data_IF_729684044431
#
_entry.id   IF_729684044431
#
_cell.length_a   1.000
_cell.length_b   1.000
_cell.length_c   1.000
_cell.angle_alpha   90.00
_cell.angle_beta   90.00
_cell.angle_gamma   90.00
#
_symmetry.space_group_name_H-M   'P 1'
#
loop_
_entity.id
_entity.type
_entity.pdbx_description
1 polymer ?
#
# COMPACT_ATOMS: atom_id res chain seq x y z
N UNK A 1 -30.44 17.85 1.29
CA UNK A 1 -29.32 16.99 2.48
C UNK A 1 -28.11 16.72 1.19
N UNK A 2 -28.44 15.22 -0.10
CA UNK A 2 -27.52 14.34 -0.60
C UNK A 2 -26.66 15.40 -0.90
N UNK A 3 -26.54 16.70 -1.52
CA UNK A 3 -25.85 17.60 -2.34
C UNK A 3 -25.00 18.45 -0.96
N UNK A 4 -25.56 18.32 0.26
CA UNK A 4 -24.76 18.97 1.48
C UNK A 4 -23.61 18.32 1.53
N UNK A 5 -23.67 16.85 1.68
CA UNK A 5 -22.91 15.65 2.33
C UNK A 5 -22.00 16.03 1.07
N UNK A 6 -22.00 15.66 -0.06
CA UNK A 6 -21.35 15.48 -1.24
C UNK A 6 -20.25 16.75 -1.25
N UNK A 7 -20.50 17.90 -1.09
CA UNK A 7 -19.69 19.14 -0.96
C UNK A 7 -18.62 18.96 0.37
N UNK A 8 -19.50 18.38 1.05
CA UNK A 8 -18.96 18.23 2.24
C UNK A 8 -17.67 17.11 2.29
N UNK A 9 -18.06 16.14 1.41
CA UNK A 9 -16.87 14.96 1.27
C UNK A 9 -15.55 15.59 0.41
N UNK A 10 -16.01 15.88 -0.77
CA UNK A 10 -15.45 16.96 -1.32
C UNK A 10 -14.43 17.93 -1.29
N UNK A 11 -15.03 18.48 -0.40
CA UNK A 11 -14.42 20.02 0.42
C UNK A 11 -13.14 19.08 1.36
N UNK A 12 -13.20 17.89 2.40
CA UNK A 12 -12.33 17.47 3.50
C UNK A 12 -11.26 16.69 2.29
N UNK A 13 -10.95 16.41 1.11
CA UNK A 13 -10.12 16.00 0.04
C UNK A 13 -9.01 17.51 0.02
N UNK A 14 -7.64 17.11 0.73
CA UNK A 14 -6.45 17.96 0.17
C UNK A 14 -6.39 18.09 -1.57
N UNK A 15 -6.67 19.69 -2.09
CA UNK A 15 -6.23 19.53 -3.58
C UNK A 15 -5.43 20.88 -3.64
N UNK A 16 -3.88 20.16 -4.34
CA UNK A 16 -2.95 21.61 -4.50
C UNK A 16 -3.79 22.22 -5.51
N UNK A 17 -2.90 23.26 -6.01
CA UNK A 17 -2.95 23.83 -7.58
C UNK A 17 -2.41 23.55 -8.54
N UNK A 18 -1.48 22.27 -8.19
CA UNK A 18 -0.57 21.22 -8.87
C UNK A 18 -1.65 20.04 -9.58
N UNK A 19 -2.91 19.86 -9.17
CA UNK A 19 -3.64 18.66 -9.33
C UNK A 19 -4.60 19.58 -10.88
N UNK A 20 -5.12 18.20 -11.92
CA UNK A 20 -5.55 18.60 -12.26
C UNK A 20 -6.68 19.66 -12.78
N UNK A 21 -7.32 20.98 -13.75
CA UNK A 21 -8.26 21.85 -13.35
C UNK A 21 -9.36 20.92 -13.68
N UNK A 22 -9.76 19.81 -14.33
CA UNK A 22 -10.84 19.07 -13.64
C UNK A 22 -11.27 18.55 -12.72
N UNK A 23 -9.98 18.51 -11.76
CA UNK A 23 -9.97 17.53 -10.42
C UNK A 23 -10.70 19.11 -9.38
N UNK A 24 -10.15 19.91 -9.88
CA UNK A 24 -10.14 21.02 -9.18
C UNK A 24 -11.66 22.14 -9.11
N UNK A 25 -12.21 22.00 -10.09
CA UNK A 25 -13.29 22.17 -10.65
C UNK A 25 -14.40 21.07 -9.87
N UNK A 26 -14.80 19.85 -10.01
CA UNK A 26 -15.60 19.18 -9.74
C UNK A 26 -15.82 19.58 -7.67
N UNK A 27 -14.75 19.81 -7.57
CA UNK A 27 -14.97 20.16 -5.91
C UNK A 27 -15.97 20.89 -5.23
N UNK A 28 -15.95 22.39 -6.34
CA UNK A 28 -16.57 23.63 -5.47
C UNK A 28 -17.89 23.16 -6.43
N UNK A 29 -18.15 22.35 -7.44
CA UNK A 29 -19.36 21.78 -8.26
C UNK A 29 -20.38 21.05 -7.79
N UNK A 30 -19.55 20.05 -6.39
CA UNK A 30 -20.28 19.21 -5.87
C UNK A 30 -19.86 17.66 -6.70
N UNK A 31 -19.40 18.03 -8.04
CA UNK A 31 -19.75 17.03 -8.75
C UNK A 31 -18.71 15.46 -8.61
N UNK A 32 -19.60 14.67 -7.48
CA UNK A 32 -18.59 13.72 -7.27
C UNK A 32 -18.64 12.92 -8.60
N UNK A 33 -19.42 12.46 -9.43
CA UNK A 33 -19.41 11.70 -10.60
C UNK A 33 -18.42 12.22 -11.71
N UNK A 34 -18.23 13.44 -11.86
CA UNK A 34 -16.65 13.77 -12.64
C UNK A 34 -15.62 13.57 -11.82
N UNK A 35 -15.58 14.40 -10.21
CA UNK A 35 -14.46 13.85 -9.70
C UNK A 35 -13.46 12.43 -10.04
N UNK A 36 -14.60 11.31 -9.78
CA UNK A 36 -14.30 9.83 -9.89
C UNK A 36 -13.95 9.32 -11.11
N UNK A 37 -14.65 10.14 -11.66
CA UNK A 37 -14.60 9.75 -13.56
C UNK A 37 -12.75 10.18 -13.87
N UNK A 38 -12.39 11.53 -13.58
CA UNK A 38 -11.34 12.33 -13.27
C UNK A 38 -9.98 11.32 -12.90
N UNK A 39 -10.50 11.58 -11.73
CA UNK A 39 -9.55 10.70 -10.69
C UNK A 39 -8.74 9.04 -11.53
N UNK A 40 -10.06 8.55 -12.06
CA UNK A 40 -9.44 7.02 -12.03
C UNK A 40 -8.98 7.12 -13.73
N UNK A 41 -9.09 7.62 -14.72
CA UNK A 41 -8.78 8.73 -15.69
C UNK A 41 -7.14 8.55 -15.77
N UNK A 42 -6.86 9.21 -14.39
CA UNK A 42 -5.27 9.47 -14.15
C UNK A 42 -4.70 8.35 -13.54
N UNK A 43 -5.29 7.79 -12.79
CA UNK A 43 -4.67 5.94 -12.34
C UNK A 43 -4.82 5.23 -13.18
N UNK A 44 -5.55 5.15 -14.66
CA UNK A 44 -5.62 4.22 -15.59
C UNK A 44 -4.45 3.55 -15.73
N UNK A 45 -3.47 4.42 -16.67
CA UNK A 45 -2.09 4.08 -16.74
C UNK A 45 -1.52 3.46 -15.49
N UNK A 46 -1.05 3.65 -13.97
CA UNK A 46 -0.80 3.10 -13.06
C UNK A 46 -1.49 1.70 -13.05
N UNK A 47 -2.33 1.37 -12.91
CA UNK A 47 -3.25 0.74 -12.31
C UNK A 47 -3.00 -0.38 -13.42
N UNK A 48 -3.17 -0.33 -15.03
CA UNK A 48 -2.63 -0.91 -15.69
C UNK A 48 -1.41 -1.29 -15.86
N UNK A 49 0.52 -0.93 -15.18
CA UNK A 49 1.40 -1.16 -15.20
C UNK A 49 1.51 -2.10 -13.47
N UNK A 50 0.65 -1.81 -12.53
CA UNK A 50 0.78 -2.39 -11.42
C UNK A 50 0.08 -3.77 -11.78
N UNK A 51 -0.92 -3.97 -12.49
CA UNK A 51 -1.59 -5.53 -13.08
C UNK A 51 -0.63 -6.43 -13.35
N UNK A 52 0.31 -5.29 -14.66
CA UNK A 52 1.25 -6.29 -15.35
C UNK A 52 2.33 -6.78 -14.61
N UNK A 53 2.64 -6.16 -13.50
CA UNK A 53 4.01 -6.47 -12.31
C UNK A 53 3.55 -7.48 -11.48
N UNK A 54 2.34 -7.52 -11.13
CA UNK A 54 1.64 -8.16 -10.10
C UNK A 54 1.10 -9.86 -10.57
N UNK A 55 0.62 -9.47 -12.03
CA UNK A 55 0.30 -10.92 -13.05
C UNK A 55 -1.44 -11.21 -12.46
N UNK A 56 -2.02 -12.12 -12.84
CA UNK A 56 -3.39 -12.09 -12.47
C UNK A 56 -4.10 -12.77 -10.85
N UNK A 57 -3.04 -12.79 -10.03
CA UNK A 57 -2.87 -14.00 -8.90
C UNK A 57 -2.89 -12.70 -7.50
N UNK A 58 -2.69 -11.85 -7.89
CA UNK A 58 -1.94 -10.94 -6.67
C UNK A 58 -2.76 -9.52 -6.41
N UNK A 59 -4.07 -10.14 -5.62
CA UNK A 59 -4.92 -9.13 -4.94
C UNK A 59 -4.99 -8.67 -3.51
N UNK A 60 -4.61 -7.80 -3.00
CA UNK A 60 -4.67 -7.74 -1.20
C UNK A 60 -4.74 -9.11 -0.51
N UNK A 61 -4.37 -10.28 -0.38
CA UNK A 61 -4.50 -10.91 0.16
C UNK A 61 -2.83 -11.35 1.14
N UNK A 62 -2.15 -10.55 0.51
CA UNK A 62 -0.46 -10.42 1.17
C UNK A 62 -0.85 -10.29 2.53
N UNK A 63 -1.04 -10.57 3.51
CA UNK A 63 -0.27 -11.12 4.56
C UNK A 63 -0.19 -9.89 5.75
N UNK A 64 -1.20 -9.49 6.35
CA UNK A 64 -1.14 -9.81 7.58
C UNK A 64 -1.58 -10.76 8.59
N UNK A 65 -1.09 -11.79 9.63
CA UNK A 65 -1.48 -12.62 10.43
C UNK A 65 -2.75 -11.75 10.78
N UNK A 66 -3.62 -12.64 10.86
CA UNK A 66 -5.02 -11.91 11.63
C UNK A 66 -5.34 -11.69 12.87
N UNK A 67 -3.82 -12.45 13.63
CA UNK A 67 -3.79 -12.12 14.89
C UNK A 67 -3.07 -10.41 15.34
N UNK A 68 -2.52 -9.67 14.68
CA UNK A 68 -2.59 -8.52 14.74
C UNK A 68 -4.01 -7.59 14.29
N UNK A 69 -4.88 -7.69 13.63
CA UNK A 69 -5.33 -6.51 12.94
C UNK A 69 -6.78 -6.32 14.02
N UNK A 70 -7.11 -5.19 14.49
CA UNK A 70 -8.14 -4.85 15.32
C UNK A 70 -9.53 -5.45 14.64
N UNK A 71 -10.41 -5.14 15.50
CA UNK A 71 -12.17 -5.72 14.95
C UNK A 71 -12.44 -5.15 13.79
N UNK A 72 -11.73 -3.38 13.14
CA UNK A 72 -12.67 -3.26 12.09
C UNK A 72 -11.50 -3.62 11.25
N UNK A 73 -10.57 -3.67 11.20
CA UNK A 73 -9.46 -4.33 10.00
C UNK A 73 -10.22 -5.49 9.98
N UNK A 74 -10.04 -6.20 10.86
CA UNK A 74 -11.05 -7.73 10.57
C UNK A 74 -11.98 -7.41 9.45
N UNK A 75 -12.91 -6.66 10.15
CA UNK A 75 -14.10 -7.09 9.24
C UNK A 75 -14.36 -6.58 7.78
N UNK A 76 -13.01 -5.70 7.91
CA UNK A 76 -12.64 -4.63 6.36
C UNK A 76 -12.18 -6.16 5.59
N UNK A 77 -10.81 -7.00 6.42
CA UNK A 77 -10.22 -8.00 5.71
C UNK A 77 -11.22 -9.35 4.92
N UNK A 78 -12.43 -9.67 6.34
CA UNK A 78 -12.66 -10.33 5.32
C UNK A 78 -13.80 -10.46 4.29
N UNK A 79 -14.43 -9.09 4.43
CA UNK A 79 -14.91 -8.47 3.75
C UNK A 79 -14.23 -8.57 1.92
N UNK A 80 -12.97 -7.71 1.87
CA UNK A 80 -11.91 -8.11 0.33
C UNK A 80 -12.10 -9.35 0.26
N UNK A 81 -11.41 -10.07 1.05
CA UNK A 81 -10.99 -11.55 1.02
C UNK A 81 -12.53 -12.52 0.26
N UNK A 82 -13.69 -12.02 0.29
CA UNK A 82 -14.91 -12.55 -0.09
C UNK A 82 -15.03 -12.17 -1.80
N UNK A 83 -14.46 -10.90 -1.36
CA UNK A 83 -14.83 -10.40 -3.15
C UNK A 83 -13.65 -10.53 -3.93
N UNK A 84 -12.48 -10.90 -3.62
CA UNK A 84 -10.89 -11.65 -3.91
C UNK A 84 -11.56 -13.14 -4.61
N UNK A 85 -12.09 -13.75 -3.75
CA UNK A 85 -12.62 -15.24 -3.90
C UNK A 85 -13.64 -15.25 -4.97
N UNK A 86 -14.74 -14.37 -5.08
CA UNK A 86 -16.01 -13.87 -6.04
C UNK A 86 -14.94 -13.81 -7.17
N UNK A 87 -14.35 -12.97 -7.78
CA UNK A 87 -13.56 -12.04 -8.36
C UNK A 87 -12.70 -12.96 -8.93
N UNK A 88 -11.91 -14.14 -8.40
CA UNK A 88 -11.09 -15.42 -9.36
C UNK A 88 -12.01 -16.35 -9.43
N UNK A 89 -12.63 -16.59 -8.85
CA UNK A 89 -13.76 -17.39 -9.32
C UNK A 89 -14.41 -17.18 -10.52
N UNK A 90 -15.13 -16.03 -11.02
CA UNK A 90 -16.26 -15.29 -11.83
C UNK A 90 -17.69 -15.22 -11.58
N UNK A 91 -17.71 -15.74 -10.10
CA UNK A 91 -19.46 -16.23 -9.46
C UNK A 91 -19.72 -15.27 -8.69
N UNK A 92 -21.28 -14.64 -9.11
CA UNK A 92 -21.76 -13.51 -8.14
C UNK A 92 -21.23 -11.94 -8.19
N UNK A 93 -20.83 -12.00 -9.63
CA UNK A 93 -20.88 -10.35 -9.58
C UNK A 93 -21.11 -9.21 -9.18
N UNK A 94 -22.41 -9.44 -9.22
CA UNK A 94 -23.15 -7.88 -8.58
C UNK A 94 -23.73 -8.24 -7.02
N UNK A 95 -23.51 -9.49 -6.47
CA UNK A 95 -24.01 -9.58 -5.02
C UNK A 95 -22.61 -8.78 -4.40
N UNK A 96 -21.29 -9.31 -4.79
CA UNK A 96 -20.10 -9.08 -4.14
C UNK A 96 -20.05 -7.70 -4.43
N UNK A 97 -20.15 -7.12 -5.80
CA UNK A 97 -20.06 -5.96 -6.01
C UNK A 97 -20.92 -4.85 -4.98
N UNK A 98 -22.07 -5.44 -4.84
CA UNK A 98 -23.10 -4.56 -3.99
C UNK A 98 -22.53 -4.39 -2.10
N UNK A 99 -22.14 -5.80 -1.82
CA UNK A 99 -21.65 -6.24 -0.50
C UNK A 99 -20.24 -4.93 -0.38
N UNK A 100 -19.16 -5.63 -1.60
CA UNK A 100 -17.62 -4.40 -1.40
C UNK A 100 -18.25 -3.03 -1.23
N UNK A 101 -19.13 -2.35 -1.79
CA UNK A 101 -19.54 -1.20 -1.73
C UNK A 101 -20.71 -0.81 -0.25
N UNK A 102 -21.20 -1.66 0.26
CA UNK A 102 -21.77 -1.45 1.39
C UNK A 102 -20.62 -1.11 2.30
N UNK A 103 -19.53 -2.44 2.16
CA UNK A 103 -18.48 -2.46 3.10
C UNK A 103 -17.32 -1.12 3.28
N UNK A 104 -17.37 -0.63 2.19
CA UNK A 104 -16.34 0.87 1.71
C UNK A 104 -17.12 1.63 2.67
N UNK A 105 -18.40 1.76 2.01
CA UNK A 105 -19.41 3.35 2.56
C UNK A 105 -19.45 3.16 4.03
N UNK A 106 -19.17 1.70 4.82
CA UNK A 106 -19.68 1.24 5.77
C UNK A 106 -18.16 2.07 6.36
N UNK A 107 -16.43 1.77 5.84
CA UNK A 107 -15.47 2.00 6.19
C UNK A 107 -15.43 3.48 6.12
N UNK A 108 -15.63 3.80 5.36
CA UNK A 108 -15.19 5.53 4.92
C UNK A 108 -16.46 6.49 5.29
N UNK A 109 -17.83 6.14 5.80
CA UNK A 109 -18.43 6.47 6.73
C UNK A 109 -18.40 7.17 7.91
N UNK A 110 -16.77 6.93 8.39
CA UNK A 110 -16.22 7.25 9.56
C UNK A 110 -15.07 8.09 9.38
N UNK A 111 -15.37 9.07 8.70
CA UNK A 111 -14.75 10.39 7.99
C UNK A 111 -13.57 11.11 8.96
N UNK A 112 -14.32 10.65 10.24
CA UNK A 112 -12.84 11.50 11.39
C UNK A 112 -12.00 10.74 11.62
N UNK A 113 -12.21 9.77 11.28
CA UNK A 113 -10.88 8.74 12.01
C UNK A 113 -10.43 8.02 11.04
N UNK A 114 -8.57 8.56 10.97
CA UNK A 114 -7.74 8.15 10.11
C UNK A 114 -7.79 6.92 10.17
N UNK A 115 -7.02 6.60 9.08
CA UNK A 115 -7.11 4.39 8.63
C UNK A 115 -5.99 4.45 9.12
N UNK A 116 -5.63 3.17 9.71
CA UNK A 116 -4.59 2.24 10.07
C UNK A 116 -4.04 2.13 8.90
N UNK A 117 -2.35 1.96 8.93
CA UNK A 117 -1.71 0.99 7.62
C UNK A 117 -2.22 0.26 6.58
N UNK A 118 -2.84 -0.94 7.86
CA UNK A 118 -3.49 -1.94 7.52
C UNK A 118 -4.48 -1.77 6.14
N UNK A 119 -5.46 -0.82 6.91
CA UNK A 119 -7.08 -0.37 6.00
C UNK A 119 -6.49 0.61 5.06
N UNK A 120 -5.41 1.06 5.24
CA UNK A 120 -4.94 2.71 4.18
C UNK A 120 -4.34 1.37 2.74
N UNK A 121 -3.91 0.20 3.29
CA UNK A 121 -3.14 -0.63 2.18
C UNK A 121 -4.37 -1.09 1.41
N UNK A 122 -4.80 -1.70 2.22
CA UNK A 122 -6.12 -2.74 1.68
C UNK A 122 -6.71 -1.33 0.99
N UNK A 123 -7.73 -0.58 0.78
CA UNK A 123 -8.47 0.43 0.61
C UNK A 123 -7.77 1.02 -0.37
N UNK A 124 -6.30 1.63 -0.83
CA UNK A 124 -5.52 1.85 -1.59
C UNK A 124 -5.48 1.02 -2.92
N UNK A 125 -4.53 -0.17 -2.85
CA UNK A 125 -5.16 -1.23 -3.87
C UNK A 125 -6.26 -1.29 -4.35
N UNK A 126 -7.22 -1.18 -3.36
CA UNK A 126 -8.87 -1.88 -3.87
C UNK A 126 -9.47 -0.71 -4.66
N UNK A 127 -8.97 0.77 -4.69
CA UNK A 127 -9.37 1.38 -5.12
C UNK A 127 -8.69 1.72 -6.75
N UNK A 128 -6.96 1.31 -6.72
CA UNK A 128 -6.28 1.30 -7.62
C UNK A 128 -7.01 0.62 -8.78
N UNK A 129 -6.87 -0.73 -8.10
CA UNK A 129 -7.65 -1.84 -8.95
C UNK A 129 -8.90 -1.75 -9.80
N UNK A 130 -9.91 -1.40 -8.83
CA UNK A 130 -11.48 -1.98 -8.99
C UNK A 130 -12.15 -0.43 -8.31
N UNK A 131 -11.11 1.03 -8.64
CA UNK A 131 -11.97 1.69 -8.42
C UNK A 131 -13.65 2.71 -9.35
N UNK A 132 -14.16 1.56 -10.01
CA UNK A 132 -14.78 1.61 -10.82
C UNK A 132 -16.03 0.94 -10.18
N UNK A 133 -16.02 0.19 -9.42
CA UNK A 133 -16.85 -0.44 -8.65
C UNK A 133 -17.70 0.38 -8.01
N UNK A 134 -16.60 1.11 -6.97
CA UNK A 134 -17.71 1.85 -5.87
C UNK A 134 -18.85 3.07 -6.14
N UNK A 135 -19.36 3.91 -6.08
CA UNK A 135 -20.28 4.36 -5.91
C UNK A 135 -19.47 5.73 -5.91
N UNK A 136 -19.90 6.60 -6.92
CA UNK A 136 -18.94 8.28 -6.99
C UNK A 136 -19.00 8.38 -5.40
N UNK A 137 -19.84 8.45 -4.88
CA UNK A 137 -19.75 9.12 -3.14
C UNK A 137 -18.64 8.57 -2.11
N UNK A 138 -19.52 7.35 -2.60
CA UNK A 138 -18.13 5.74 -1.59
C UNK A 138 -16.74 6.34 -2.22
N UNK A 139 -16.59 6.46 -3.38
CA UNK A 139 -15.08 6.72 -3.83
C UNK A 139 -14.54 7.56 -3.13
N UNK A 140 -14.94 9.00 -3.70
CA UNK A 140 -14.62 10.28 -2.71
C UNK A 140 -14.48 10.37 -1.45
N UNK A 141 -15.29 9.22 -0.74
CA UNK A 141 -15.42 9.07 0.82
C UNK A 141 -14.12 8.99 1.05
N UNK A 142 -13.71 6.94 0.07
CA UNK A 142 -12.72 6.76 0.91
C UNK A 142 -11.17 7.56 0.30
N UNK A 143 -11.26 7.96 -0.78
CA UNK A 143 -10.19 9.17 -0.96
C UNK A 143 -9.99 10.11 0.36
N UNK A 144 -11.03 10.62 1.11
CA UNK A 144 -10.95 12.07 1.60
C UNK A 144 -10.33 11.16 3.25
N UNK A 145 -10.86 9.92 3.56
CA UNK A 145 -10.66 8.76 4.19
C UNK A 145 -9.19 8.68 4.45
N UNK A 146 -8.57 8.20 3.44
CA UNK A 146 -7.24 7.65 2.89
C UNK A 146 -6.01 9.15 3.07
N UNK A 147 -6.42 10.24 2.63
CA UNK A 147 -6.17 11.82 3.14
C UNK A 147 -5.54 11.81 4.05
N UNK A 148 -6.47 11.53 4.72
CA UNK A 148 -6.16 11.92 6.40
C UNK A 148 -5.00 10.70 7.32
N UNK A 149 -4.38 9.85 6.39
CA UNK A 149 -3.21 9.07 6.79
C UNK A 149 -2.67 10.08 7.42
N UNK A 150 -1.96 9.85 8.81
CA UNK A 150 -0.60 10.05 9.25
C UNK A 150 0.36 9.95 9.40
N UNK A 151 1.56 11.15 8.37
CA UNK A 151 2.99 10.38 8.41
C UNK A 151 2.79 9.98 9.80
N UNK A 152 3.73 9.15 9.98
CA UNK A 152 4.59 8.98 10.99
C UNK A 152 6.07 9.16 10.91
N UNK A 153 6.34 10.47 11.39
CA UNK A 153 7.89 10.95 11.11
C UNK A 153 8.76 9.41 11.22
N UNK A 154 9.71 8.90 10.58
CA UNK A 154 10.43 8.20 11.15
C UNK A 154 11.23 9.16 12.11
N UNK A 155 11.06 9.04 13.13
CA UNK A 155 11.83 10.17 14.11
C UNK A 155 13.17 8.88 14.31
N UNK A 156 14.43 9.40 13.85
CA UNK A 156 15.53 8.82 14.07
C UNK A 156 15.31 8.89 15.60
N UNK A 157 15.34 7.23 16.28
CA UNK A 157 15.72 7.00 17.40
C UNK A 157 17.02 8.04 17.59
N UNK A 158 17.33 8.80 18.46
CA UNK A 158 18.52 9.77 18.96
C UNK A 158 19.34 8.42 18.52
N UNK A 159 21.06 9.34 18.60
CA UNK A 159 22.18 8.75 17.96
C UNK A 159 22.20 7.56 19.33
N UNK A 160 21.92 6.09 18.89
CA UNK A 160 21.95 5.00 19.36
C UNK A 160 21.13 4.27 20.15
N UNK A 161 19.69 4.42 19.44
CA UNK A 161 19.17 3.35 19.57
C UNK A 161 18.53 2.22 18.39
N UNK A 162 19.16 1.60 18.34
CA UNK A 162 18.47 -0.10 17.38
C UNK A 162 17.79 0.01 18.07
N UNK A 163 16.44 0.10 16.98
CA UNK A 163 14.64 -0.92 17.33
C UNK A 163 15.18 -2.00 16.89
N UNK A 164 14.53 -2.34 17.55
CA UNK A 164 14.07 -4.26 17.56
C UNK A 164 13.43 -4.53 15.96
N UNK A 165 13.93 -5.45 15.74
CA UNK A 165 13.61 -6.24 14.60
C UNK A 165 12.09 -6.16 13.95
N UNK A 166 11.37 -6.27 14.90
CA UNK A 166 10.07 -6.24 15.20
C UNK A 166 9.19 -5.08 14.91
N UNK A 167 10.18 -3.90 15.81
CA UNK A 167 10.29 -2.54 15.57
C UNK A 167 10.49 -1.93 14.51
N UNK A 168 11.47 -2.29 13.74
CA UNK A 168 12.17 -2.22 12.46
C UNK A 168 10.40 -2.46 11.31
N UNK A 169 10.35 -3.92 11.33
CA UNK A 169 9.47 -3.88 9.91
C UNK A 169 8.59 -3.37 10.53
N UNK A 170 7.84 -3.09 11.44
CA UNK A 170 6.24 -2.46 12.00
C UNK A 170 6.71 -0.75 11.18
N UNK A 171 7.65 -0.41 11.75
CA UNK A 171 7.70 1.23 11.09
C UNK A 171 8.20 1.12 9.76
N UNK A 172 8.22 -0.13 8.94
CA UNK A 172 8.42 0.15 7.79
C UNK A 172 7.23 -0.07 6.89
N UNK A 173 6.43 -0.90 7.88
CA UNK A 173 4.80 -1.05 7.28
C UNK A 173 3.91 0.14 7.22
N UNK A 174 4.51 0.77 8.26
CA UNK A 174 3.78 2.40 8.46
C UNK A 174 4.34 2.90 6.95
N UNK A 175 5.52 2.92 6.78
CA UNK A 175 6.13 3.77 5.74
C UNK A 175 5.34 3.19 4.48
N UNK A 176 5.53 1.93 4.16
CA UNK A 176 4.99 1.39 3.10
C UNK A 176 3.62 2.03 2.92
N UNK A 177 2.38 1.95 3.88
CA UNK A 177 1.13 2.52 3.62
C UNK A 177 1.19 4.01 3.55
N UNK A 178 2.02 4.42 3.98
CA UNK A 178 2.33 6.26 3.67
C UNK A 178 2.99 6.30 1.96
N UNK A 179 3.32 5.67 1.42
CA UNK A 179 4.19 6.28 0.30
C UNK A 179 3.30 5.37 -0.75
N UNK A 180 2.66 4.26 -0.61
CA UNK A 180 1.22 3.58 -1.25
C UNK A 180 -0.12 4.77 -1.22
N UNK A 181 -0.16 5.15 -0.29
CA UNK A 181 -1.45 6.38 -0.16
C UNK A 181 -1.07 7.72 -0.83
N UNK A 182 0.14 7.81 -0.67
CA UNK A 182 0.94 9.30 -1.33
C UNK A 182 0.68 9.20 -2.60
N UNK A 183 1.45 7.93 -3.62
CA UNK A 183 1.34 7.53 -4.68
C UNK A 183 -0.08 7.25 -4.81
N UNK A 184 -1.51 7.02 -5.06
CA UNK A 184 -2.42 7.06 -5.04
C UNK A 184 -3.39 8.47 -5.18
N UNK A 185 -2.48 9.03 -4.16
CA UNK A 185 -3.12 10.48 -3.84
C UNK A 185 -2.67 11.83 -4.84
N UNK A 186 -1.18 11.15 -5.69
CA UNK A 186 -1.07 11.79 -6.61
C UNK A 186 -1.42 13.02 -7.33
N UNK A 187 -2.80 12.69 -7.98
CA UNK A 187 -3.29 13.48 -8.69
C UNK A 187 -4.02 14.73 -7.81
N UNK A 188 -4.05 14.48 -6.98
CA UNK A 188 -4.26 15.75 -6.06
C UNK A 188 -3.18 16.69 -5.47
N UNK A 189 -1.95 16.36 -5.90
CA UNK A 189 -0.75 17.33 -5.79
C UNK A 189 -0.18 17.53 -3.81
N UNK A 190 -1.03 17.27 -3.47
CA UNK A 190 -0.93 17.76 -1.98
C UNK A 190 -0.38 16.57 -1.14
N UNK A 191 0.44 15.62 -1.12
CA UNK A 191 1.15 14.61 -1.23
C UNK A 191 2.40 13.83 -0.34
N UNK A 192 3.70 15.27 -1.01
CA UNK A 192 4.68 15.24 -0.78
C UNK A 192 5.23 14.65 0.62
N UNK A 193 4.67 15.61 1.67
CA UNK A 193 5.13 15.05 2.99
C UNK A 193 5.24 13.34 3.45
N UNK A 194 3.76 12.92 2.72
CA UNK A 194 4.04 11.73 2.76
C UNK A 194 4.82 10.73 2.39
N UNK A 195 4.91 11.08 1.38
CA UNK A 195 5.75 10.44 0.35
C UNK A 195 7.13 10.29 0.22
N UNK A 196 7.72 12.01 0.91
CA UNK A 196 8.84 11.60 2.06
C UNK A 196 9.32 10.40 2.82
N UNK A 197 8.39 10.94 3.52
CA UNK A 197 8.40 10.21 5.11
C UNK A 197 8.23 8.63 4.17
N UNK A 198 7.33 8.49 3.68
CA UNK A 198 7.75 6.75 3.06
C UNK A 198 8.44 6.48 2.66
N UNK A 199 9.32 7.14 1.95
CA UNK A 199 10.36 6.86 1.13
C UNK A 199 11.58 6.93 2.34
N UNK A 200 11.75 7.70 3.15
CA UNK A 200 12.70 7.74 4.18
C UNK A 200 12.97 6.47 5.23
N UNK A 201 11.20 6.00 5.70
CA UNK A 201 11.42 4.78 6.32
C UNK A 201 11.90 3.59 6.00
N UNK A 202 11.08 3.36 4.28
CA UNK A 202 11.57 2.61 3.66
C UNK A 202 13.48 2.36 3.32
N UNK A 203 13.60 3.24 3.09
CA UNK A 203 15.16 3.44 2.79
C UNK A 203 15.98 2.91 3.82
N UNK A 204 15.85 3.61 5.11
CA UNK A 204 16.62 3.40 6.23
C UNK A 204 16.11 1.68 6.96
N UNK A 205 15.04 1.37 6.70
CA UNK A 205 14.65 0.07 6.91
C UNK A 205 15.53 -1.10 6.52
N UNK A 206 15.56 -0.88 5.04
CA UNK A 206 16.59 -1.48 4.29
C UNK A 206 18.21 -1.34 4.89
N UNK A 207 18.56 -0.09 4.93
CA UNK A 207 19.81 0.09 5.59
C UNK A 207 19.94 -0.47 6.92
N UNK A 208 19.37 -0.64 7.84
CA UNK A 208 19.26 -0.97 9.50
C UNK A 208 18.95 -2.48 9.46
N UNK A 209 18.61 -3.20 7.90
CA UNK A 209 18.37 -4.00 8.20
C UNK A 209 19.05 -5.64 7.42
N UNK A 210 19.92 -4.96 6.08
CA UNK A 210 21.03 -5.38 5.71
C UNK A 210 22.41 -4.74 5.88
N UNK A 211 23.56 -5.50 5.20
CA UNK A 211 24.50 -5.08 4.94
C UNK A 211 25.24 -4.33 3.67
N UNK A 212 26.28 -4.41 3.30
CA UNK A 212 26.55 -3.72 2.28
C UNK A 212 25.78 -4.01 1.24
N UNK A 213 26.27 -5.46 0.76
CA UNK A 213 25.55 -6.27 0.26
C UNK A 213 24.41 -6.49 -0.49
N UNK A 214 23.78 -6.75 0.91
CA UNK A 214 22.02 -6.51 0.81
C UNK A 214 21.66 -7.90 1.68
N UNK A 215 22.85 -8.41 2.25
CA UNK A 215 22.70 -9.95 3.42
C UNK A 215 21.79 -8.83 4.24
N UNK A 216 20.63 -9.62 4.67
CA UNK A 216 19.90 -9.71 5.73
C UNK A 216 20.96 -9.81 7.44
N UNK A 217 21.01 -9.13 8.35
CA UNK A 217 21.26 -9.60 9.40
C UNK A 217 20.84 -11.00 10.25
N UNK A 218 21.32 -11.59 10.93
CA UNK A 218 20.35 -12.51 11.56
C UNK A 218 19.56 -12.41 12.06
N UNK A 219 18.90 -11.35 12.87
CA UNK A 219 18.15 -10.89 13.62
C UNK A 219 16.66 -10.53 12.47
N UNK A 220 16.33 -10.26 11.38
CA UNK A 220 15.97 -9.94 10.37
C UNK A 220 14.94 -11.66 9.55
N UNK A 221 15.83 -12.88 10.11
CA UNK A 221 15.79 -14.24 9.56
C UNK A 221 14.08 -14.77 9.53
N UNK A 222 14.17 -14.36 10.84
CA UNK A 222 12.34 -15.45 11.30
C UNK A 222 11.26 -13.63 10.61
N UNK A 223 11.62 -13.09 10.02
CA UNK A 223 10.84 -11.42 9.82
C UNK A 223 10.91 -11.28 8.39
N UNK A 224 12.18 -12.35 7.77
CA UNK A 224 12.16 -12.15 6.45
C UNK A 224 10.87 -12.27 5.31
N UNK A 225 10.06 -13.24 5.42
CA UNK A 225 8.95 -13.23 4.27
C UNK A 225 8.14 -11.84 4.52
N UNK A 226 7.95 -11.48 5.69
CA UNK A 226 7.10 -9.96 5.97
C UNK A 226 7.75 -8.92 5.26
N UNK A 227 9.30 -8.97 5.88
CA UNK A 227 10.09 -7.68 5.19
C UNK A 227 10.07 -7.90 3.64
N UNK A 228 10.31 -8.90 3.09
CA UNK A 228 10.23 -8.66 1.84
C UNK A 228 8.74 -8.39 1.00
N UNK A 229 7.63 -8.72 1.59
CA UNK A 229 6.46 -7.98 1.02
C UNK A 229 6.60 -6.92 1.27
N UNK A 230 7.06 -6.11 2.58
CA UNK A 230 6.80 -4.92 2.78
C UNK A 230 7.66 -3.92 2.12
N UNK A 231 8.77 -4.82 1.51
CA UNK A 231 9.91 -4.34 -0.12
C UNK A 231 9.06 -4.20 -1.16
N UNK A 232 8.84 -5.10 -1.52
CA UNK A 232 8.19 -5.87 -2.68
C UNK A 232 6.90 -4.43 -3.23
N UNK A 233 6.15 -4.63 -2.43
CA UNK A 233 4.80 -3.60 -2.44
C UNK A 233 5.27 -2.43 -3.20
N UNK A 234 5.73 -1.56 -2.25
CA UNK A 234 6.01 -0.31 -2.50
C UNK A 234 7.03 -0.47 -4.19
N UNK A 235 7.73 -1.23 -3.83
CA UNK A 235 8.85 -1.30 -5.05
C UNK A 235 8.17 -1.43 -6.42
N UNK A 236 7.12 -2.08 -6.49
CA UNK A 236 5.85 -2.50 -7.62
C UNK A 236 4.52 -1.30 -8.00
N UNK A 237 4.62 -0.45 -6.81
CA UNK A 237 3.06 0.27 -6.59
C UNK A 237 5.06 2.21 -7.76
N UNK A 238 5.82 1.88 -6.81
CA UNK A 238 6.47 2.79 -7.30
C UNK A 238 6.91 2.68 -8.93
N UNK A 239 7.38 1.45 -9.32
CA UNK A 239 7.34 1.37 -10.46
C UNK A 239 6.20 1.20 -11.83
N UNK A 240 4.79 1.26 -11.03
CA UNK A 240 3.77 1.40 -11.78
C UNK A 240 3.42 3.00 -11.55
N UNK A 241 3.87 3.77 -11.22
CA UNK A 241 3.58 5.09 -11.06
C UNK A 241 4.92 5.80 -11.71
N UNK A 242 5.90 4.97 -12.00
CA UNK A 242 7.24 5.53 -12.82
C UNK A 242 7.82 6.26 -11.62
N UNK A 243 7.75 6.47 -10.64
CA UNK A 243 8.38 6.78 -9.25
C UNK A 243 9.92 6.06 -8.79
N UNK A 244 10.90 6.87 -8.76
CA UNK A 244 12.38 6.53 -8.52
C UNK A 244 12.73 6.51 -6.72
N UNK A 245 12.03 5.16 -6.15
CA UNK A 245 12.22 4.89 -5.27
C UNK A 245 13.65 4.62 -4.55
N UNK A 246 14.42 3.75 -5.55
CA UNK A 246 15.77 3.09 -4.97
C UNK A 246 16.31 3.64 -5.74
N UNK A 247 17.48 4.09 -4.95
CA UNK A 247 18.75 4.59 -5.48
C UNK A 247 19.81 3.55 -6.07
N UNK A 248 20.73 3.49 -6.88
CA UNK A 248 21.79 2.74 -7.34
C UNK A 248 22.64 1.47 -6.24
N UNK A 249 22.31 2.21 -5.08
CA UNK A 249 23.17 1.52 -3.46
C UNK A 249 21.76 0.58 -3.33
N UNK A 250 21.13 1.25 -3.23
CA UNK A 250 19.75 0.68 -2.83
C UNK A 250 18.94 -0.75 -2.96
N UNK A 251 19.31 -0.66 -4.55
CA UNK A 251 18.73 -1.52 -5.58
C UNK A 251 19.89 -2.80 -5.46
N UNK A 252 21.20 -2.39 -5.38
CA UNK A 252 22.25 -3.54 -4.97
C UNK A 252 21.88 -4.23 -3.99
N UNK A 253 21.38 -3.56 -2.73
CA UNK A 253 20.95 -4.20 -2.07
C UNK A 253 19.85 -4.94 -1.68
N UNK A 254 18.78 -4.53 -2.49
CA UNK A 254 17.85 -5.31 -2.99
C UNK A 254 17.67 -6.94 -3.55
N UNK A 255 18.92 -6.65 -4.38
CA UNK A 255 19.13 -7.79 -5.53
C UNK A 255 19.95 -8.29 -4.50
N UNK A 256 20.92 -8.38 -3.10
CA UNK A 256 21.31 -9.25 -2.62
C UNK A 256 20.79 -9.85 -1.98
N UNK A 257 19.64 -9.00 -0.95
CA UNK A 257 18.73 -9.68 -0.01
C UNK A 257 17.79 -10.37 -0.84
N UNK A 258 16.97 -10.50 -2.09
CA UNK A 258 16.34 -11.49 -2.57
C UNK A 258 17.23 -12.51 -3.03
N UNK A 259 18.33 -12.17 -3.69
CA UNK A 259 19.58 -13.48 -3.70
C UNK A 259 19.40 -14.21 -2.42
N UNK A 260 20.11 -13.91 -1.48
CA UNK A 260 20.04 -14.57 0.26
C UNK A 260 18.65 -15.03 0.56
N UNK A 261 17.50 -14.64 0.24
CA UNK A 261 16.38 -15.13 0.50
C UNK A 261 16.23 -16.13 -0.52
N UNK A 262 16.02 -15.84 -1.27
CA UNK A 262 16.46 -17.49 -2.10
C UNK A 262 17.18 -18.82 -1.83
N UNK A 263 18.32 -18.45 -1.47
CA UNK A 263 19.40 -19.42 -1.05
C UNK A 263 18.17 -19.79 0.30
N UNK A 264 18.08 -19.31 0.71
CA UNK A 264 17.36 -19.66 2.12
C UNK A 264 16.12 -20.55 1.82
N UNK A 265 15.39 -20.29 0.90
CA UNK A 265 14.14 -20.77 0.75
C UNK A 265 13.99 -22.43 -0.19
N UNK A 266 15.75 -22.43 -0.61
CA UNK A 266 16.31 -23.69 -1.54
C UNK A 266 16.21 -24.80 -0.83
N UNK A 267 15.64 -25.84 -1.14
CA UNK A 267 16.23 -27.57 0.00
C UNK A 267 17.94 -27.66 0.40
N UNK A 268 18.14 -27.80 1.69
CA UNK A 268 19.46 -28.10 1.63
C UNK A 268 20.03 -28.92 0.32
N UNK A 269 20.73 -28.83 -0.43
CA UNK A 269 21.55 -29.94 -0.92
C UNK A 269 22.01 -30.98 -0.19
N UNK A 270 21.77 -32.25 -0.58
CA UNK A 270 22.76 -33.04 0.38
C UNK A 270 23.94 -32.85 0.40
N UNK A 271 24.63 -32.36 1.17
CA UNK A 271 26.18 -32.50 1.29
C UNK A 271 26.81 -33.86 0.64
N UNK A 272 27.42 -33.70 -0.23
CA UNK A 272 28.07 -34.90 -0.59
C UNK A 272 29.32 -35.25 0.07
N UNK A 273 28.89 -36.12 0.82
CA UNK A 273 30.34 -36.84 1.57
C UNK A 273 32.03 -37.03 0.59
N UNK A 274 32.32 -36.38 0.10
CA UNK A 274 33.39 -36.11 -0.88
C UNK A 274 34.54 -35.35 0.08
N UNK A 275 35.14 -35.87 0.97
CA UNK A 275 36.69 -35.70 1.49
C UNK A 275 36.71 -36.09 2.95
N UNK A 276 36.44 -37.61 3.09
CA UNK A 276 37.75 -37.75 4.03
C UNK A 276 38.84 -38.21 3.53
N UNK A 277 39.80 -37.25 3.34
CA UNK A 277 40.97 -37.54 3.43
C UNK A 277 41.79 -38.83 4.07
N UNK A 278 42.04 -39.94 3.48
CA UNK A 278 43.31 -41.04 3.98
C UNK A 278 44.20 -40.94 4.50
#
# INVERSE_FOLDING_TARGET
MAATTAVRILRSIPVSHEASESLRAAIPAGNLKAFAREFLDLLEKPARRLRKLQGDDTTAAWSAADEGLSGRERTLAAGLDQFWAAHRSGKHRSKTRRAVQQLLAEWSGSLRQAPRAWEALAVSEFLLLHGDIPEPATFAACIAVLARLKSAPFEAAGPAGTLSPQAMVSTASLSEASLIVALLLSPLGDHQLLLESGESGLRQALQQTTDGDGRPHGSLLTLLPGFLTVLARPTAWAAAFRHSLWGSELQQRISGLTTSAGMLAAPLQPATETDIPT
#
